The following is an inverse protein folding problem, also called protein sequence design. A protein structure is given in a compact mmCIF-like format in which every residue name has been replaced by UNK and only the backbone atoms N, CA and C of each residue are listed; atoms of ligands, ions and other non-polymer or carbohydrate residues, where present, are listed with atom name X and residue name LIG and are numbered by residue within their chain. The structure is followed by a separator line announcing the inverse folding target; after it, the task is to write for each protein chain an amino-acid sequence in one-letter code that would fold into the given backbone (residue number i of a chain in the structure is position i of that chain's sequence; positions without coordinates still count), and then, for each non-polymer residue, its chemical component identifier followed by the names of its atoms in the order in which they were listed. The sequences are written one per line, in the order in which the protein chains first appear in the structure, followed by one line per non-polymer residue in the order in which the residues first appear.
data_IF_666705531164
#
_entry.id   IF_666705531164
#
_cell.length_a   1.000
_cell.length_b   1.000
_cell.length_c   1.000
_cell.angle_alpha   90.00
_cell.angle_beta   90.00
_cell.angle_gamma   90.00
#
_symmetry.space_group_name_H-M   'P 1'
#
loop_
_entity.id
_entity.type
_entity.pdbx_description
1 polymer ?
#
# COMPACT_ATOMS: atom_id res chain seq x y z
N UNK A 1 -21.61 8.05 -17.04
CA UNK A 1 -22.21 6.79 -17.32
C UNK A 1 -22.98 6.66 -16.31
N UNK A 2 -23.76 5.55 -16.51
CA UNK A 2 -25.00 4.96 -15.27
C UNK A 2 -24.32 4.56 -14.24
N UNK A 3 -25.27 4.15 -13.28
CA UNK A 3 -25.36 3.41 -12.45
C UNK A 3 -25.03 2.40 -13.16
N UNK A 4 -23.94 1.12 -12.62
CA UNK A 4 -23.35 -0.32 -12.96
C UNK A 4 -24.50 -1.07 -12.29
N UNK A 5 -25.65 -2.34 -12.78
CA UNK A 5 -25.69 -3.58 -12.08
C UNK A 5 -25.00 -3.79 -11.31
N UNK A 6 -25.65 -4.57 -9.81
CA UNK A 6 -24.23 -5.71 -9.08
C UNK A 6 -23.46 -6.68 -9.99
N UNK A 7 -23.93 -7.64 -11.63
CA UNK A 7 -23.33 -8.07 -11.86
C UNK A 7 -22.09 -7.44 -12.72
N UNK A 8 -22.38 -6.03 -13.52
CA UNK A 8 -21.55 -5.50 -14.10
C UNK A 8 -20.18 -4.70 -13.66
N UNK A 9 -20.97 -4.27 -12.12
CA UNK A 9 -20.23 -3.50 -11.12
C UNK A 9 -19.11 -4.55 -10.62
N UNK A 10 -19.09 -5.74 -10.45
CA UNK A 10 -17.93 -6.84 -9.79
C UNK A 10 -17.81 -7.12 -11.38
N UNK A 11 -18.22 -7.25 -12.52
CA UNK A 11 -16.85 -7.85 -13.20
C UNK A 11 -15.92 -6.93 -13.76
N UNK A 12 -16.80 -5.57 -13.61
CA UNK A 12 -15.39 -4.48 -13.59
C UNK A 12 -14.44 -4.08 -12.70
N UNK A 13 -14.86 -4.53 -11.46
CA UNK A 13 -13.71 -4.55 -10.39
C UNK A 13 -13.10 -5.57 -10.71
N UNK A 14 -13.49 -6.43 -10.75
CA UNK A 14 -12.65 -7.96 -11.03
C UNK A 14 -11.47 -7.77 -11.99
N UNK A 15 -11.91 -7.36 -13.07
CA UNK A 15 -11.54 -6.91 -14.47
C UNK A 15 -10.15 -6.36 -14.19
N UNK A 16 -10.51 -5.13 -12.97
CA UNK A 16 -9.51 -3.94 -12.95
C UNK A 16 -8.32 -4.27 -11.94
N UNK A 17 -8.81 -5.53 -11.09
CA UNK A 17 -7.63 -6.30 -10.40
C UNK A 17 -6.98 -7.24 -10.42
N UNK A 18 -7.48 -7.81 -11.71
CA UNK A 18 -6.33 -9.00 -12.70
C UNK A 18 -5.33 -7.64 -13.64
N UNK A 19 -5.80 -6.33 -14.23
CA UNK A 19 -4.65 -5.60 -14.70
C UNK A 19 -3.91 -5.01 -13.71
N UNK A 20 -4.49 -5.35 -12.42
CA UNK A 20 -3.55 -4.32 -11.41
C UNK A 20 -2.66 -5.85 -11.27
N UNK A 21 -2.81 -6.97 -10.93
CA UNK A 21 -2.22 -7.77 -10.82
C UNK A 21 -1.46 -8.27 -11.53
N UNK A 22 -1.46 -7.80 -12.83
CA UNK A 22 -0.40 -8.15 -14.15
C UNK A 22 0.50 -7.19 -14.32
N UNK A 23 -0.21 -6.22 -13.54
CA UNK A 23 0.91 -4.65 -13.75
C UNK A 23 2.09 -4.91 -12.42
N UNK A 24 1.69 -5.42 -11.14
CA UNK A 24 2.57 -5.80 -10.18
C UNK A 24 3.56 -6.61 -10.66
N UNK A 25 3.11 -7.79 -11.10
CA UNK A 25 4.05 -8.85 -11.45
C UNK A 25 5.15 -8.22 -12.79
N UNK A 26 4.98 -7.50 -13.68
CA UNK A 26 5.58 -6.91 -14.05
C UNK A 26 6.43 -5.70 -13.51
N UNK A 27 6.20 -4.68 -12.77
CA UNK A 27 6.90 -3.80 -12.33
C UNK A 27 7.45 -3.71 -10.96
N UNK A 28 6.69 -4.26 -10.15
CA UNK A 28 7.49 -4.86 -8.69
C UNK A 28 8.10 -6.43 -8.59
N UNK A 29 6.88 -7.38 -8.70
CA UNK A 29 7.66 -8.73 -8.54
C UNK A 29 8.73 -8.90 -9.80
N UNK A 30 8.80 -8.85 -10.89
CA UNK A 30 10.01 -9.08 -11.61
C UNK A 30 11.19 -7.89 -11.92
N UNK A 31 10.35 -6.84 -11.14
CA UNK A 31 11.25 -5.96 -10.77
C UNK A 31 12.98 -6.09 -10.36
N UNK A 32 14.37 -5.67 -10.68
CA UNK A 32 15.92 -5.65 -10.25
C UNK A 32 15.48 -5.73 -8.65
N UNK A 33 15.10 -4.88 -8.53
CA UNK A 33 15.09 -5.20 -6.62
C UNK A 33 14.21 -6.60 -6.05
N UNK A 34 13.26 -6.84 -6.29
CA UNK A 34 13.07 -8.02 -5.78
C UNK A 34 13.50 -9.10 -6.50
N UNK A 35 13.75 -9.36 -7.51
CA UNK A 35 14.97 -10.55 -8.00
C UNK A 35 16.49 -10.32 -7.17
N UNK A 36 17.07 -9.38 -7.03
CA UNK A 36 18.29 -9.20 -6.30
C UNK A 36 17.74 -9.79 -4.61
N UNK A 37 16.76 -9.15 -3.76
CA UNK A 37 16.27 -9.68 -2.85
C UNK A 37 16.18 -10.84 -2.85
N UNK A 38 15.08 -11.48 -3.29
CA UNK A 38 14.67 -12.58 -3.23
C UNK A 38 16.04 -13.88 -3.14
N UNK A 39 16.70 -13.74 -4.13
CA UNK A 39 18.25 -14.38 -4.10
C UNK A 39 19.09 -14.10 -3.22
N UNK A 40 18.80 -13.53 -1.91
CA UNK A 40 19.65 -12.94 -0.70
C UNK A 40 20.95 -12.22 -1.21
N UNK A 41 21.24 -11.34 -2.37
CA UNK A 41 22.24 -10.37 -3.00
C UNK A 41 22.09 -8.64 -2.61
N UNK A 42 21.16 -8.39 -1.81
CA UNK A 42 21.25 -7.02 -1.75
C UNK A 42 21.72 -6.56 0.06
N UNK A 43 22.71 -5.75 -0.41
CA UNK A 43 23.47 -5.19 0.97
C UNK A 43 22.72 -5.00 2.24
N UNK A 44 22.71 -5.26 3.03
CA UNK A 44 21.74 -4.65 4.13
C UNK A 44 21.44 -3.07 4.47
N UNK A 45 22.38 -2.08 3.36
CA UNK A 45 22.49 -1.14 3.57
C UNK A 45 21.48 -0.59 2.91
N UNK A 46 21.64 -1.34 1.71
CA UNK A 46 20.10 -0.81 0.83
C UNK A 46 19.33 -1.25 0.83
N UNK A 47 18.82 -1.97 2.48
CA UNK A 47 17.35 -2.27 2.92
C UNK A 47 17.21 -0.73 3.94
N UNK A 48 18.55 -0.77 4.42
CA UNK A 48 18.34 1.06 5.38
C UNK A 48 17.76 1.92 4.55
N UNK A 49 18.32 2.08 3.25
CA UNK A 49 17.98 3.23 1.94
C UNK A 49 16.63 3.29 1.78
N UNK A 50 16.21 1.55 1.38
CA UNK A 50 14.48 1.31 1.36
C UNK A 50 13.42 1.61 2.81
N UNK A 51 14.04 1.20 3.50
CA UNK A 51 13.31 1.65 5.04
C UNK A 51 13.14 3.00 5.64
N UNK A 52 14.36 3.88 5.45
CA UNK A 52 14.11 5.22 5.33
C UNK A 52 13.01 5.97 4.95
N UNK A 53 12.99 5.62 3.27
CA UNK A 53 11.85 6.08 2.16
C UNK A 53 10.60 5.28 2.39
N UNK A 54 10.34 3.88 3.01
CA UNK A 54 9.76 3.47 3.02
C UNK A 54 8.93 3.66 3.85
N UNK A 55 9.32 3.90 5.16
CA UNK A 55 8.84 3.90 6.67
C UNK A 55 8.43 5.71 6.51
N UNK A 56 9.03 6.67 6.38
CA UNK A 56 8.50 7.70 6.09
C UNK A 56 7.08 8.09 5.10
N UNK A 57 7.29 7.50 3.89
CA UNK A 57 6.03 7.24 3.29
C UNK A 57 5.06 6.34 3.94
N UNK A 58 5.11 5.25 4.71
CA UNK A 58 3.88 4.80 5.73
C UNK A 58 3.58 5.36 6.97
N UNK A 59 4.12 6.48 7.81
CA UNK A 59 3.71 7.39 8.00
C UNK A 59 2.62 8.16 7.53
N UNK A 60 2.88 9.00 6.34
CA UNK A 60 2.26 9.88 6.00
C UNK A 60 1.15 9.15 5.31
N UNK A 61 0.93 8.31 3.99
CA UNK A 61 0.00 7.77 3.45
C UNK A 61 -1.29 7.11 4.16
N UNK A 62 -1.19 6.79 5.72
CA UNK A 62 -1.58 6.35 6.59
C UNK A 62 -2.60 7.31 7.33
N UNK A 63 -1.63 8.89 7.44
CA UNK A 63 -2.65 9.64 7.95
C UNK A 63 -3.58 10.46 6.18
N UNK A 64 -3.51 9.87 5.48
CA UNK A 64 -4.04 10.39 4.00
C UNK A 64 -5.73 8.99 4.01
N UNK A 65 -5.30 8.08 4.42
CA UNK A 65 -5.94 6.95 4.70
C UNK A 65 -7.40 7.40 6.01
N UNK A 66 -6.74 8.06 6.87
CA UNK A 66 -7.58 8.08 8.03
C UNK A 66 -8.46 9.70 7.36
N UNK A 67 -7.55 10.71 6.81
CA UNK A 67 -8.35 11.93 6.10
C UNK A 67 -9.45 11.14 5.22
N UNK A 68 -9.34 10.36 4.45
CA UNK A 68 -10.20 9.62 3.60
C UNK A 68 -11.55 9.34 4.15
N UNK A 69 -11.66 8.98 5.23
CA UNK A 69 -13.02 9.14 6.25
C UNK A 69 -13.80 9.75 6.33
N UNK A 70 -13.19 11.24 6.27
CA UNK A 70 -13.55 12.59 6.53
C UNK A 70 -14.21 12.77 5.23
N UNK A 71 -13.22 13.21 4.25
CA UNK A 71 -13.16 13.29 3.05
C UNK A 71 -14.48 12.52 2.37
N UNK A 72 -14.80 11.42 2.21
CA UNK A 72 -15.68 10.92 1.81
C UNK A 72 -17.14 10.52 2.51
N UNK A 73 -17.16 10.70 3.67
CA UNK A 73 -18.11 10.82 4.81
C UNK A 73 -19.54 10.96 3.95
N UNK A 74 -19.98 12.04 3.52
CA UNK A 74 -21.43 11.28 2.45
C UNK A 74 -21.52 10.21 2.17
N UNK A 75 -20.71 9.53 1.55
CA UNK A 75 -20.87 8.22 0.77
C UNK A 75 -20.86 7.36 2.11
N UNK A 76 -20.02 6.91 3.11
CA UNK A 76 -20.14 6.33 3.93
C UNK A 76 -21.05 6.20 4.76
N UNK A 77 -21.98 7.09 5.14
CA UNK A 77 -23.11 7.83 5.69
C UNK A 77 -24.36 6.57 5.27
N UNK A 78 -23.76 6.35 3.88
CA UNK A 78 -25.04 5.93 3.22
C UNK A 78 -25.13 4.33 3.09
N UNK A 79 -23.53 4.08 3.69
CA UNK A 79 -22.94 2.17 4.20
C UNK A 79 -22.13 1.93 4.88
N UNK A 80 -22.97 2.24 5.96
CA UNK A 80 -22.42 1.99 7.51
C UNK A 80 -21.92 0.81 7.57
N UNK A 81 -22.20 -0.13 6.81
CA UNK A 81 -20.97 -1.63 6.96
C UNK A 81 -19.35 -1.25 6.60
N UNK A 82 -19.60 -0.37 5.17
CA UNK A 82 -18.37 -0.35 4.81
C UNK A 82 -17.38 1.20 5.62
N UNK A 83 -18.59 1.73 6.27
CA UNK A 83 -17.99 2.69 7.30
C UNK A 83 -17.19 2.23 8.97
N UNK A 84 -17.57 0.79 8.97
CA UNK A 84 -17.20 0.31 10.42
C UNK A 84 -16.13 -0.08 9.53
N UNK A 85 -15.99 -0.68 8.84
CA UNK A 85 -14.88 -1.23 8.22
C UNK A 85 -13.64 -0.70 7.72
N UNK A 86 -13.68 0.42 7.66
CA UNK A 86 -12.75 1.71 6.88
C UNK A 86 -12.25 1.87 8.35
N UNK A 87 -13.14 2.36 8.98
CA UNK A 87 -12.65 2.40 10.73
C UNK A 87 -11.93 1.15 11.34
N UNK A 88 -12.05 0.22 11.22
CA UNK A 88 -10.96 -0.85 11.32
C UNK A 88 -9.65 -0.71 10.64
N UNK A 89 -9.64 -0.75 9.53
CA UNK A 89 -8.55 -0.82 8.69
C UNK A 89 -8.08 1.06 9.20
N UNK A 90 -8.36 1.75 9.23
CA UNK A 90 -7.84 3.29 10.31
C UNK A 90 -7.11 3.05 11.45
N UNK A 91 -8.08 2.01 12.58
CA UNK A 91 -7.16 1.30 13.62
C UNK A 91 -6.01 0.64 14.04
N UNK A 92 -5.97 -0.51 12.58
CA UNK A 92 -4.82 -1.10 12.27
C UNK A 92 -3.26 -0.29 11.88
N UNK A 93 -4.02 0.48 11.37
CA UNK A 93 -2.62 1.65 11.48
C UNK A 93 -2.04 2.49 12.25
N UNK A 94 -2.68 2.54 13.33
CA UNK A 94 -2.73 3.65 14.32
C UNK A 94 -2.32 2.68 16.09
N UNK A 95 -3.40 1.82 15.84
CA UNK A 95 -3.56 0.99 16.82
C UNK A 95 -3.86 -0.48 17.17
N UNK A 96 -3.85 -1.05 16.24
CA UNK A 96 -3.94 -2.60 15.92
C UNK A 96 -2.57 -3.08 15.42
N UNK A 97 -1.62 -4.49 16.06
CA UNK A 97 -1.85 -5.00 17.00
C UNK A 97 -1.37 -4.23 18.16
N UNK A 98 -2.22 -4.33 19.26
CA UNK A 98 -1.72 -3.49 20.62
C UNK A 98 0.08 -4.39 21.09
N UNK A 99 0.58 -2.92 21.55
CA UNK A 99 0.57 -1.71 21.00
C UNK A 99 1.79 -2.00 19.65
N UNK A 100 1.98 -1.39 18.99
CA UNK A 100 1.01 -0.09 18.23
C UNK A 100 0.91 -0.12 16.66
N UNK A 101 0.45 0.16 16.46
CA UNK A 101 -0.37 0.04 14.49
C UNK A 101 0.52 -0.14 13.77
N UNK A 102 0.56 -0.45 12.75
CA UNK A 102 1.66 -0.69 11.61
C UNK A 102 2.59 -0.18 11.29
N UNK A 103 2.33 1.98 11.51
CA UNK A 103 3.23 2.91 11.59
C UNK A 103 4.47 2.70 12.38
N UNK A 104 4.16 2.03 13.75
CA UNK A 104 5.15 1.80 14.72
C UNK A 104 6.08 0.24 14.60
N UNK A 105 5.03 -0.39 14.35
CA UNK A 105 6.06 -1.64 14.05
C UNK A 105 6.90 -1.16 12.74
N UNK A 106 6.72 -0.70 11.66
CA UNK A 106 7.53 -0.18 10.69
C UNK A 106 8.96 0.52 10.94
N UNK A 107 8.81 1.10 12.61
CA UNK A 107 10.32 1.47 13.18
C UNK A 107 10.55 0.84 13.51
N UNK A 108 10.09 -0.19 14.01
CA UNK A 108 10.53 -1.16 14.36
C UNK A 108 11.00 -2.18 13.65
N UNK A 109 10.90 -2.95 12.57
CA UNK A 109 11.78 -3.29 11.34
C UNK A 109 12.99 -2.19 11.12
N UNK A 110 12.55 -0.96 10.70
CA UNK A 110 13.47 -0.30 9.71
C UNK A 110 14.92 -0.42 11.01
N UNK A 111 14.63 -0.09 12.45
CA UNK A 111 15.83 -0.57 13.55
C UNK A 111 16.57 -2.05 13.70
N UNK A 112 15.93 -2.93 12.91
CA UNK A 112 16.66 -4.05 12.26
C UNK A 112 17.56 -3.88 11.90
N UNK A 113 17.73 -2.76 10.59
CA UNK A 113 18.78 -2.26 9.61
C UNK A 113 19.29 -0.92 10.21
N UNK A 114 19.42 -0.99 11.64
CA UNK A 114 20.00 0.26 12.55
C UNK A 114 19.67 1.72 11.84
N UNK A 115 18.15 2.15 11.67
CA UNK A 115 18.08 3.06 11.36
C UNK A 115 16.84 3.71 12.94
N UNK A 116 16.98 5.23 13.16
CA UNK A 116 16.39 5.31 14.09
C UNK A 116 15.20 5.81 14.09
N UNK A 117 14.33 6.59 14.58
CA UNK A 117 12.99 7.14 14.43
C UNK A 117 13.20 8.15 13.69
N UNK A 118 14.71 9.11 14.09
CA UNK A 118 14.95 10.45 13.42
C UNK A 118 15.51 10.18 11.91
N UNK A 119 16.22 9.23 11.48
CA UNK A 119 16.31 8.83 9.93
C UNK A 119 15.10 8.25 9.13
N UNK A 120 14.18 8.33 9.75
CA UNK A 120 12.62 8.20 9.12
C UNK A 120 12.00 9.74 8.84
N UNK A 121 11.79 9.87 10.06
CA UNK A 121 10.71 11.23 10.11
C UNK A 121 11.51 12.47 9.94
N UNK A 122 12.70 13.00 9.79
CA UNK A 122 13.34 14.37 9.88
C UNK A 122 14.14 14.23 8.18
N UNK A 123 14.59 12.67 7.37
CA UNK A 123 15.31 13.42 6.39
C UNK A 123 14.08 13.31 4.78
N UNK A 124 14.52 13.77 4.00
CA UNK A 124 14.25 13.50 3.08
C UNK A 124 13.99 12.66 2.36
N UNK A 125 12.43 12.14 2.06
CA UNK A 125 12.32 10.96 0.66
C UNK A 125 12.85 11.01 -0.41
N UNK A 126 13.23 10.09 -1.02
CA UNK A 126 13.66 10.00 -2.39
C UNK A 126 12.55 10.90 -3.24
N UNK A 127 12.50 11.17 -4.25
CA UNK A 127 11.76 12.06 -5.20
C UNK A 127 10.27 11.45 -5.40
N UNK A 128 11.49 10.20 -5.78
CA UNK A 128 9.61 8.69 -6.27
C UNK A 128 8.90 8.65 -5.47
N UNK A 129 9.24 8.12 -4.13
CA UNK A 129 8.82 7.98 -2.80
C UNK A 129 7.84 8.89 -2.81
N UNK A 130 8.32 10.40 -2.75
CA UNK A 130 7.89 11.48 -2.29
C UNK A 130 6.13 11.53 -3.78
N UNK A 131 6.71 11.22 -4.76
CA UNK A 131 6.10 11.32 -6.38
C UNK A 131 4.98 10.86 -5.87
N UNK A 132 4.92 9.13 -5.20
CA UNK A 132 3.64 8.16 -4.98
C UNK A 132 2.90 8.78 -3.75
N UNK A 133 3.18 9.28 -2.97
CA UNK A 133 2.67 10.00 -1.78
C UNK A 133 1.90 11.03 -2.38
N UNK A 134 2.55 11.99 -3.24
CA UNK A 134 1.90 13.08 -3.66
C UNK A 134 0.97 12.78 -4.50
N UNK A 135 0.87 11.62 -5.44
CA UNK A 135 -0.29 11.05 -6.61
C UNK A 135 -1.69 10.60 -5.46
N UNK A 136 -1.07 10.14 -4.38
CA UNK A 136 -1.42 9.59 -3.45
C UNK A 136 -2.53 11.01 -2.85
N UNK A 137 -2.20 11.78 -2.75
CA UNK A 137 -2.50 13.64 -1.82
C UNK A 137 -3.58 13.92 -3.14
N UNK A 138 -2.80 14.37 -4.20
CA UNK A 138 -4.05 14.76 -5.16
C UNK A 138 -5.10 14.11 -5.36
N UNK A 139 -4.97 12.36 -5.31
CA UNK A 139 -6.21 11.81 -5.49
C UNK A 139 -7.15 12.06 -4.44
N UNK A 140 -6.75 12.05 -3.32
CA UNK A 140 -7.58 12.32 -1.93
C UNK A 140 -8.08 13.93 -1.97
N UNK A 141 -7.51 14.70 -2.51
CA UNK A 141 -8.38 16.51 -2.48
C UNK A 141 -8.94 16.56 -3.69
N UNK A 142 -8.33 16.21 -4.81
CA UNK A 142 -8.81 16.90 -5.90
C UNK A 142 -9.45 15.93 -6.44
N UNK A 143 -9.00 14.54 -6.68
CA UNK A 143 -9.79 12.96 -7.05
C UNK A 143 -11.28 12.62 -6.21
N UNK A 144 -11.74 11.59 -7.44
CA UNK A 144 -13.26 11.56 -6.58
C UNK A 144 -13.20 9.83 -5.61
N UNK A 145 -14.24 9.99 -5.23
CA UNK A 145 -14.21 8.54 -4.07
C UNK A 145 -13.44 7.31 -4.94
N UNK A 146 -13.90 7.21 -5.84
CA UNK A 146 -13.67 5.64 -6.86
C UNK A 146 -12.50 5.77 -7.25
N UNK A 147 -11.96 6.95 -7.39
CA UNK A 147 -10.10 7.17 -7.65
C UNK A 147 -9.28 6.76 -6.80
N UNK A 148 -9.77 7.34 -5.42
CA UNK A 148 -9.04 7.25 -4.30
C UNK A 148 -8.87 5.80 -3.52
N UNK A 149 -10.28 4.97 -4.17
CA UNK A 149 -10.78 3.80 -3.81
C UNK A 149 -9.55 2.34 -4.61
N UNK A 150 -9.67 3.04 -6.13
CA UNK A 150 -8.96 2.39 -7.37
C UNK A 150 -7.50 2.26 -6.70
N UNK A 151 -6.93 3.52 -6.39
CA UNK A 151 -5.60 3.16 -6.20
C UNK A 151 -4.93 2.70 -4.58
N UNK A 152 -5.88 2.49 -4.02
CA UNK A 152 -5.88 1.53 -3.32
C UNK A 152 -6.48 -0.28 -3.67
N UNK A 153 -6.37 -0.65 -4.95
CA UNK A 153 -6.64 -2.35 -5.65
C UNK A 153 -5.11 -3.01 -5.58
N UNK A 154 -4.07 -1.99 -5.22
CA UNK A 154 -3.03 -2.39 -5.43
C UNK A 154 -2.53 -3.35 -4.03
N UNK A 155 -3.95 -3.38 -2.57
CA UNK A 155 -3.48 -3.46 -1.49
C UNK A 155 -3.68 -5.18 -1.43
N UNK A 156 -3.93 -5.67 -1.95
CA UNK A 156 -4.40 -7.09 -2.51
C UNK A 156 -2.24 -8.20 -2.64
N UNK A 157 -2.11 -6.87 -3.41
CA UNK A 157 -0.86 -7.72 -4.12
C UNK A 157 0.26 -7.23 -3.08
N UNK A 158 -0.22 -6.25 -2.15
CA UNK A 158 0.76 -5.68 -1.52
C UNK A 158 0.87 -6.49 -0.19
N UNK A 159 0.03 -7.30 0.06
CA UNK A 159 -0.10 -8.10 1.21
C UNK A 159 0.11 -9.52 0.86
N UNK A 160 0.07 -10.01 -0.68
CA UNK A 160 0.88 -10.86 -1.15
C UNK A 160 3.15 -10.38 -0.51
N UNK A 161 3.39 -9.48 -1.58
CA UNK A 161 4.10 -9.27 -1.33
C UNK A 161 4.84 -9.02 0.08
N UNK A 162 4.42 -8.63 0.86
CA UNK A 162 4.66 -8.77 2.28
C UNK A 162 4.51 -9.61 2.86
N UNK A 163 4.00 -10.66 2.53
CA UNK A 163 4.32 -12.19 2.64
C UNK A 163 5.63 -13.02 2.63
N UNK A 164 5.95 -12.15 1.27
CA UNK A 164 7.11 -12.85 0.50
C UNK A 164 8.18 -12.41 0.77
N UNK A 165 7.98 -10.57 1.80
CA UNK A 165 9.05 -10.27 1.92
C UNK A 165 9.46 -10.86 3.33
N UNK A 166 8.46 -11.22 4.07
CA UNK A 166 8.43 -11.69 5.34
C UNK A 166 9.26 -13.15 5.23
N UNK A 167 8.96 -13.46 4.62
CA UNK A 167 9.65 -15.14 4.04
C UNK A 167 10.88 -14.75 3.50
N UNK A 168 11.62 -13.99 2.69
CA UNK A 168 12.97 -13.53 2.48
C UNK A 168 14.09 -13.17 4.01
N UNK A 169 13.25 -11.73 3.92
CA UNK A 169 13.91 -11.57 5.50
C UNK A 169 14.06 -12.38 6.47
N UNK A 170 13.43 -13.24 7.11
CA UNK A 170 13.68 -14.10 7.91
C UNK A 170 14.85 -14.87 7.45
N UNK A 171 14.27 -16.10 6.22
CA UNK A 171 15.36 -16.93 5.50
C UNK A 171 16.43 -16.44 5.70
N UNK A 172 16.67 -15.63 4.54
CA UNK A 172 17.69 -15.05 4.01
C UNK A 172 18.76 -13.68 4.83
N UNK A 173 17.63 -13.41 5.25
CA UNK A 173 18.85 -12.08 6.29
C UNK A 173 18.87 -12.23 7.58
N UNK A 174 18.06 -13.26 8.21
CA UNK A 174 18.44 -14.01 9.33
C UNK A 174 17.50 -12.49 10.12
N UNK A 175 16.38 -11.57 10.15
CA UNK A 175 15.63 -11.26 10.88
C UNK A 175 14.72 -11.91 11.63
N UNK A 176 14.93 -11.60 12.89
CA UNK A 176 13.84 -12.65 13.91
C UNK A 176 12.22 -12.32 13.38
N UNK A 177 11.10 -13.07 13.47
CA UNK A 177 9.82 -12.81 13.10
C UNK A 177 9.31 -11.44 14.01
N UNK A 178 9.96 -11.26 15.13
CA UNK A 178 9.39 -9.92 15.83
C UNK A 178 10.10 -8.61 15.25
N UNK A 179 11.22 -8.92 14.61
CA UNK A 179 11.68 -8.00 13.67
C UNK A 179 11.22 -7.39 12.57
N UNK A 180 10.75 -8.68 11.59
CA UNK A 180 9.76 -8.56 10.45
C UNK A 180 8.46 -8.63 10.57
N UNK A 181 8.00 -8.02 11.64
CA UNK A 181 6.86 -8.45 12.16
C UNK A 181 5.60 -7.41 11.28
N UNK A 182 6.26 -5.91 10.87
CA UNK A 182 5.58 -5.50 9.63
C UNK A 182 4.83 -6.05 8.64
N UNK A 183 5.52 -6.93 8.07
CA UNK A 183 5.48 -7.73 6.95
C UNK A 183 4.26 -8.93 6.81
N UNK A 184 4.40 -9.40 8.24
CA UNK A 184 3.68 -10.64 8.59
C UNK A 184 2.08 -9.79 8.82
N UNK A 185 2.58 -8.66 9.58
CA UNK A 185 0.87 -8.17 10.20
C UNK A 185 0.19 -7.28 8.95
N UNK A 186 0.73 -7.23 7.86
CA UNK A 186 0.27 -6.09 6.38
C UNK A 186 -0.08 -7.62 5.93
N UNK A 187 0.54 -8.60 5.88
CA UNK A 187 -0.43 -9.93 5.09
C UNK A 187 -1.20 -10.56 5.71
N UNK A 188 -1.82 -10.64 6.94
CA UNK A 188 -2.60 -10.75 7.52
C UNK A 188 -3.84 -10.00 7.60
N UNK A 189 -3.43 -8.46 8.09
CA UNK A 189 -4.71 -7.55 7.81
C UNK A 189 -5.16 -7.42 6.35
N UNK A 190 -4.07 -7.92 5.13
CA UNK A 190 -4.75 -7.25 3.74
C UNK A 190 -5.15 -8.27 3.24
N UNK A 191 -4.97 -9.78 3.47
CA UNK A 191 -5.92 -10.62 2.95
C UNK A 191 -6.53 -12.06 3.78
N UNK A 192 -6.73 -11.82 4.99
CA UNK A 192 -7.29 -12.73 5.93
C UNK A 192 -8.46 -12.20 6.27
N UNK A 193 -9.55 -12.95 6.39
CA UNK A 193 -10.67 -12.28 6.83
C UNK A 193 -10.42 -12.41 8.34
N UNK A 194 -10.94 -11.70 8.99
CA UNK A 194 -10.37 -11.78 10.75
C UNK A 194 -11.89 -11.69 11.29
N UNK A 195 -11.78 -13.20 12.29
CA UNK A 195 -12.60 -13.42 12.82
C UNK A 195 -14.01 -12.61 13.41
N UNK A 196 -14.81 -12.93 13.27
CA UNK A 196 -16.26 -11.92 13.57
C UNK A 196 -16.70 -11.44 12.66
N UNK A 197 -16.30 -11.73 11.19
CA UNK A 197 -16.67 -11.13 10.07
C UNK A 197 -16.18 -9.51 9.98
N UNK A 198 -15.10 -9.42 9.75
CA UNK A 198 -14.18 -8.38 9.74
C UNK A 198 -13.39 -8.38 8.35
N UNK A 199 -13.83 -7.66 7.13
CA UNK A 199 -13.45 -7.73 6.08
C UNK A 199 -12.26 -7.37 5.63
N UNK A 200 -10.94 -7.70 5.37
CA UNK A 200 -9.29 -7.30 5.05
C UNK A 200 -9.60 -6.27 4.33
N UNK A 201 -8.48 -5.48 4.41
CA UNK A 201 -8.68 -3.71 3.53
C UNK A 201 -8.30 -4.09 2.22
N UNK A 202 -8.26 -4.91 1.45
CA UNK A 202 -8.12 -5.22 0.02
C UNK A 202 -9.58 -5.32 -0.48
N UNK A 203 -10.27 -6.33 0.81
CA UNK A 203 -11.45 -7.06 0.26
C UNK A 203 -12.23 -5.41 0.50
N UNK A 204 -12.36 -4.67 1.88
CA UNK A 204 -13.03 -3.44 2.02
C UNK A 204 -13.02 -2.70 0.86
N UNK A 205 -11.53 -2.21 0.04
CA UNK A 205 -11.59 -1.27 -1.15
C UNK A 205 -12.13 -1.95 -2.09
N UNK A 206 -12.46 -3.32 -2.76
CA UNK A 206 -12.91 -4.01 -3.47
C UNK A 206 -14.44 -3.56 -3.27
N UNK A 207 -15.25 -3.74 -2.26
CA UNK A 207 -16.27 -3.78 -1.82
C UNK A 207 -17.02 -2.20 -2.36
N UNK A 208 -15.65 -1.31 -1.71
CA UNK A 208 -16.37 -0.09 -1.66
C UNK A 208 -16.16 0.57 -3.07
N UNK A 209 -15.33 0.33 -3.71
CA UNK A 209 -15.06 0.29 -5.13
C UNK A 209 -16.62 0.03 -6.21
N UNK A 210 -17.17 -1.46 -6.11
CA UNK A 210 -18.49 -1.81 -6.52
C UNK A 210 -19.29 -1.15 -6.05
N UNK A 211 -19.36 -1.03 -4.32
CA UNK A 211 -20.86 0.24 -4.38
C UNK A 211 -20.87 1.65 -4.78
N UNK A 212 -18.93 1.98 -5.38
CA UNK A 212 -19.28 3.33 -6.12
C UNK A 212 -19.58 3.34 -7.27
N UNK A 213 -19.63 2.21 -8.14
CA UNK A 213 -20.11 1.76 -9.62
C UNK A 213 -21.48 1.80 -9.59
N UNK A 214 -22.14 0.59 -8.73
CA UNK A 214 -23.62 0.20 -8.64
C UNK A 214 -24.34 1.56 -8.43
N UNK A 215 -23.91 2.43 -7.26
CA UNK A 215 -24.63 3.93 -6.97
C UNK A 215 -24.51 4.96 -7.90
N UNK A 216 -23.50 4.53 -9.08
CA UNK A 216 -23.15 5.82 -10.25
C UNK A 216 -22.20 7.10 -9.65
N UNK A 217 -21.99 7.19 -8.25
CA UNK A 217 -21.15 7.83 -7.76
C UNK A 217 -19.55 7.79 -8.52
N UNK A 218 -19.48 6.38 -8.64
CA UNK A 218 -17.72 6.33 -9.63
C UNK A 218 -17.60 7.08 -10.63
N UNK A 219 -18.79 7.57 -11.37
CA UNK A 219 -18.87 8.67 -12.34
C UNK A 219 -18.74 10.24 -12.55
N UNK A 220 -18.76 10.42 -11.34
CA UNK A 220 -19.26 11.81 -11.14
C UNK A 220 -18.14 12.59 -10.71
N UNK A 221 -17.55 13.28 -12.34
CA UNK A 221 -16.68 14.40 -12.04
C UNK A 221 -14.83 14.22 -12.20
N UNK A 222 -14.88 12.23 -12.82
CA UNK A 222 -13.39 11.95 -12.63
C UNK A 222 -12.01 13.04 -12.92
N UNK A 223 -11.24 13.07 -12.15
CA UNK A 223 -10.15 13.66 -12.84
C UNK A 223 -9.25 12.60 -13.65
N UNK A 224 -9.23 12.06 -13.59
CA UNK A 224 -8.15 11.16 -14.03
C UNK A 224 -9.07 10.09 -14.26
N UNK A 225 -9.34 9.16 -13.92
CA UNK A 225 -10.38 7.56 -14.08
C UNK A 225 -9.94 6.22 -13.19
N UNK A 226 -10.47 5.39 -12.80
CA UNK A 226 -10.45 4.08 -11.75
C UNK A 226 -9.35 4.01 -12.78
N UNK A 227 -9.23 3.44 -13.81
CA UNK A 227 -8.10 2.60 -14.02
C UNK A 227 -6.52 3.34 -13.94
N UNK A 228 -6.34 4.14 -14.65
CA UNK A 228 -5.43 5.19 -14.91
C UNK A 228 -5.13 5.13 -13.38
N UNK A 229 -5.63 5.34 -12.15
CA UNK A 229 -5.47 5.90 -11.04
C UNK A 229 -4.82 4.68 -10.25
N UNK A 230 -5.39 3.06 -10.32
CA UNK A 230 -4.88 2.34 -10.00
C UNK A 230 -3.63 1.85 -10.49
N UNK A 231 -3.64 1.79 -11.73
CA UNK A 231 -2.31 1.26 -12.47
C UNK A 231 -1.01 2.57 -12.38
N UNK A 232 -1.19 3.49 -12.17
CA UNK A 232 -0.25 4.30 -12.16
C UNK A 232 -0.08 4.38 -10.80
N UNK A 233 -0.52 3.92 -9.60
CA UNK A 233 -0.20 3.83 -8.00
C UNK A 233 0.50 2.82 -8.33
N UNK A 234 0.33 1.43 -8.73
CA UNK A 234 1.57 0.24 -9.02
C UNK A 234 2.97 0.90 -9.97
N UNK A 235 2.45 1.70 -11.36
CA UNK A 235 3.81 1.94 -11.51
C UNK A 235 5.08 2.96 -10.61
N UNK A 236 4.29 3.82 -10.04
CA UNK A 236 4.99 4.19 -8.64
C UNK A 236 5.66 3.67 -7.77
N UNK A 237 4.90 2.52 -7.23
CA UNK A 237 5.67 1.01 -6.16
C UNK A 237 6.62 0.46 -6.58
N UNK A 238 6.93 0.02 -8.17
CA UNK A 238 7.86 -0.13 -8.58
C UNK A 238 9.21 0.80 -9.13
N UNK A 239 8.61 1.69 -8.98
CA UNK A 239 9.92 2.94 -9.89
C UNK A 239 9.96 3.44 -8.18
N UNK A 240 9.38 3.19 -6.93
CA UNK A 240 10.08 3.28 -5.84
C UNK A 240 11.37 2.46 -5.37
N UNK A 241 10.95 1.36 -5.95
CA UNK A 241 12.39 0.27 -5.63
C UNK A 241 12.77 0.43 -6.47
N UNK A 242 13.09 0.44 -7.51
CA UNK A 242 13.73 0.54 -8.72
C UNK A 242 14.79 2.10 -8.54
N UNK A 243 14.45 3.27 -7.77
CA UNK A 243 15.13 4.76 -7.58
C UNK A 243 16.02 4.15 -6.42
N UNK A 244 15.60 3.20 -4.86
CA UNK A 244 16.26 2.55 -4.03
C UNK A 244 17.68 2.05 -5.08
N UNK A 245 17.37 1.03 -5.65
CA UNK A 245 19.00 0.77 -6.20
C UNK A 245 19.73 1.81 -6.82
N UNK A 246 19.02 2.18 -7.81
CA UNK A 246 19.52 3.85 -8.78
C UNK A 246 20.60 4.95 -7.71
N UNK A 247 19.59 5.18 -6.05
CA UNK A 247 20.27 5.51 -5.07
C UNK A 247 21.07 4.65 -4.60
N UNK A 248 21.45 3.59 -4.00
CA UNK A 248 22.19 2.89 -3.43
C UNK A 248 23.61 2.53 -4.42
N UNK A 249 23.31 2.50 -6.11
CA UNK A 249 24.37 2.63 -6.80
C UNK A 249 25.22 4.05 -6.59
N UNK A 250 24.77 5.28 -6.51
CA UNK A 250 24.98 6.30 -6.35
C UNK A 250 26.01 6.85 -5.39
N UNK A 251 25.27 5.67 -3.92
CA UNK A 251 26.09 5.62 -2.80
C UNK A 251 27.38 5.04 -2.39
N UNK A 252 26.87 3.89 -3.84
CA UNK A 252 28.41 3.05 -3.78
C UNK A 252 27.89 1.38 -2.94
N UNK A 253 26.73 1.62 -2.55
CA UNK A 253 26.39 0.44 -1.34
C UNK A 253 26.44 -0.84 -2.19
N UNK A 254 25.94 -0.78 -3.69
CA UNK A 254 26.25 -1.77 -4.49
C UNK A 254 27.25 -1.99 -5.46
N UNK A 255 28.15 -3.10 -5.28
CA UNK A 255 29.58 -3.20 -5.88
C UNK A 255 29.01 -4.10 -7.39
N UNK A 256 29.61 -2.90 -8.32
CA UNK A 256 29.47 -2.52 -10.00
C UNK A 256 29.70 -4.14 -10.33
#
# INVERSE_FOLDING_TARGET
MRAMDQQEARAYVEALYEKVAQRWQERVTEGEFMQEFAAGRLPREVFALFFRNWGAYTIEINTLTACSYQRFLPFFKQHPDLMAALGDAIADEFIHPQPPGHTLIMLRTAAAFGLTREDICERPMLAECRGKLDFARALLYEGTAAEWFSLKSGEEMFGRWAGECYEILTTKYGLTPDEATFFSKHHEADLEEHDEGVIGHAELNRATLQRLLETGQAWERPTYGIEYCALTFTDLHGLVLQSTLQAARRERLLQV
#
